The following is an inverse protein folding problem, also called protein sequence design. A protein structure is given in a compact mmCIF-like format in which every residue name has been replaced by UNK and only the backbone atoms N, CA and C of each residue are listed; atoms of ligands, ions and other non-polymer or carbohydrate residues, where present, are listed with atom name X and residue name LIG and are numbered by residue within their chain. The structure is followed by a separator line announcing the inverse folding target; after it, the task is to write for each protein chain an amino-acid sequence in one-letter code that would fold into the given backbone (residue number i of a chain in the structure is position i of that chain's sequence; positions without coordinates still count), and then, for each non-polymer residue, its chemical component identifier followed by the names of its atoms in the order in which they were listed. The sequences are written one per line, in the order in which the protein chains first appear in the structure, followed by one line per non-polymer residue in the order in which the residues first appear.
data_IF_205810593870
#
_entry.id   IF_205810593870
#
_cell.length_a   1.000
_cell.length_b   1.000
_cell.length_c   1.000
_cell.angle_alpha   90.00
_cell.angle_beta   90.00
_cell.angle_gamma   90.00
#
_symmetry.space_group_name_H-M   'P 1'
#
loop_
_entity.id
_entity.type
_entity.pdbx_description
1 polymer ?
#
# COMPACT_ATOMS: atom_id res chain seq x y z
N UNK A 1 -19.72 8.01 -13.08
CA UNK A 1 -18.62 7.49 -13.79
C UNK A 1 -17.24 7.39 -13.06
N UNK A 2 -16.71 6.47 -13.29
CA UNK A 2 -15.32 6.54 -12.95
C UNK A 2 -14.01 7.49 -13.85
N UNK A 3 -13.64 8.55 -13.18
CA UNK A 3 -12.76 9.59 -13.69
C UNK A 3 -11.69 8.93 -14.31
N UNK A 4 -11.82 8.69 -15.87
CA UNK A 4 -11.04 8.43 -16.78
C UNK A 4 -9.44 8.84 -16.50
N UNK A 5 -8.32 9.16 -16.99
CA UNK A 5 -6.93 9.88 -17.11
C UNK A 5 -7.02 11.35 -18.15
N UNK A 6 -6.69 11.69 -17.35
CA UNK A 6 -6.79 13.26 -18.13
C UNK A 6 -6.22 13.48 -19.42
N UNK A 7 -6.71 14.46 -20.12
CA UNK A 7 -5.98 14.31 -21.82
C UNK A 7 -4.82 15.18 -21.54
N UNK A 8 -3.78 15.37 -22.57
CA UNK A 8 -2.18 15.87 -22.59
C UNK A 8 -2.70 17.25 -22.68
N UNK A 9 -4.05 17.94 -23.45
CA UNK A 9 -4.10 19.44 -23.33
C UNK A 9 -4.52 19.07 -21.47
N UNK A 10 -5.58 19.11 -20.90
CA UNK A 10 -5.50 19.36 -19.89
C UNK A 10 -4.70 19.00 -18.88
N UNK A 11 -3.90 18.04 -19.22
CA UNK A 11 -2.78 17.89 -18.06
C UNK A 11 -1.97 18.97 -18.36
N UNK A 12 -1.47 19.76 -19.88
CA UNK A 12 -0.58 21.08 -19.98
C UNK A 12 -1.04 22.24 -19.01
N UNK A 13 -2.86 22.59 -19.11
CA UNK A 13 -3.04 23.52 -18.18
C UNK A 13 -3.22 23.39 -16.76
N UNK A 14 -2.36 22.44 -16.53
CA UNK A 14 -2.76 22.39 -14.82
C UNK A 14 -0.92 23.09 -14.69
N UNK A 15 -1.14 23.85 -13.21
CA UNK A 15 -0.31 24.97 -12.72
C UNK A 15 0.75 23.76 -12.33
N UNK A 16 2.44 23.39 -12.67
CA UNK A 16 3.43 22.79 -12.15
C UNK A 16 3.45 22.96 -10.50
N UNK A 17 3.97 22.07 -9.84
CA UNK A 17 4.59 22.87 -8.78
C UNK A 17 5.30 23.54 -8.40
N UNK A 18 5.21 24.15 -7.29
CA UNK A 18 6.47 24.95 -6.76
C UNK A 18 7.50 25.00 -6.35
N UNK A 19 8.01 23.79 -6.00
CA UNK A 19 8.71 23.08 -5.26
C UNK A 19 9.86 23.00 -6.52
N UNK A 20 10.60 23.13 -6.15
CA UNK A 20 12.17 23.52 -6.87
C UNK A 20 12.62 21.65 -7.26
N UNK A 21 12.80 21.39 -8.34
CA UNK A 21 13.74 20.49 -9.11
C UNK A 21 14.52 19.27 -8.30
N UNK A 22 15.12 20.99 -7.65
CA UNK A 22 16.87 21.08 -6.87
C UNK A 22 16.45 19.93 -5.80
N UNK A 23 15.33 20.01 -4.85
CA UNK A 23 15.20 19.23 -3.69
C UNK A 23 13.93 17.90 -4.03
N UNK A 24 14.23 17.12 -5.42
CA UNK A 24 13.48 16.22 -5.72
C UNK A 24 14.01 15.04 -5.56
N UNK A 25 13.26 13.73 -5.09
CA UNK A 25 13.71 12.03 -4.83
C UNK A 25 13.17 11.59 -5.52
N UNK A 26 14.17 10.68 -6.61
CA UNK A 26 15.51 11.09 -6.94
C UNK A 26 15.68 12.19 -7.82
N UNK A 27 16.97 12.60 -7.86
CA UNK A 27 16.56 13.76 -8.84
C UNK A 27 16.40 13.54 -10.37
N UNK A 28 15.75 14.60 -11.01
CA UNK A 28 15.08 14.63 -12.18
C UNK A 28 15.70 14.56 -13.43
N UNK A 29 16.86 14.61 -13.62
CA UNK A 29 17.24 14.66 -15.10
C UNK A 29 18.42 13.67 -14.49
N UNK A 30 19.67 14.98 -13.38
CA UNK A 30 20.68 14.40 -13.14
C UNK A 30 20.58 13.11 -12.02
N UNK A 31 21.25 12.33 -12.04
CA UNK A 31 21.56 11.26 -10.68
C UNK A 31 22.07 11.99 -9.77
N UNK A 32 21.52 11.86 -8.44
CA UNK A 32 22.14 12.95 -7.25
C UNK A 32 22.41 11.74 -6.06
N UNK A 33 23.24 12.17 -5.44
CA UNK A 33 23.55 12.04 -4.32
C UNK A 33 23.01 13.01 -2.98
N UNK A 34 22.19 12.42 -2.16
CA UNK A 34 21.58 12.69 -0.98
C UNK A 34 22.25 12.29 0.43
N UNK A 35 22.06 12.98 1.31
CA UNK A 35 22.73 12.72 3.09
C UNK A 35 21.42 11.85 3.14
N UNK A 36 22.00 10.80 3.92
CA UNK A 36 20.96 9.80 4.42
C UNK A 36 19.64 10.21 4.86
N UNK A 37 19.62 10.82 6.04
CA UNK A 37 18.56 11.75 6.39
C UNK A 37 17.53 12.36 5.72
N UNK A 38 18.25 13.06 4.83
CA UNK A 38 17.69 13.54 3.66
C UNK A 38 16.39 12.75 2.78
N UNK A 39 16.52 11.93 2.78
CA UNK A 39 15.88 10.76 1.44
C UNK A 39 15.08 9.53 3.09
N UNK A 40 15.62 9.34 4.40
CA UNK A 40 14.96 8.17 5.11
C UNK A 40 13.59 8.57 4.26
N UNK A 41 12.64 6.96 4.63
CA UNK A 41 13.15 5.62 4.52
C UNK A 41 13.67 4.98 3.30
N UNK A 42 14.25 6.04 2.41
CA UNK A 42 14.15 6.15 1.18
C UNK A 42 16.19 5.20 1.12
N UNK A 43 16.52 4.07 -0.08
CA UNK A 43 17.72 3.56 0.22
C UNK A 43 18.95 4.70 -0.21
N UNK A 44 19.67 5.50 0.47
CA UNK A 44 20.57 6.24 -0.18
C UNK A 44 21.69 5.52 -1.45
N UNK A 45 21.38 4.20 -1.50
CA UNK A 45 21.86 3.19 -2.79
C UNK A 45 21.13 3.48 -3.97
N UNK A 46 20.03 2.81 -3.62
CA UNK A 46 18.89 3.30 -4.34
C UNK A 46 19.09 4.55 -5.40
N UNK A 47 18.47 5.25 -4.25
CA UNK A 47 18.03 6.82 -5.12
C UNK A 47 19.39 7.36 -5.58
N UNK A 48 20.21 7.05 -5.39
CA UNK A 48 21.82 7.79 -5.91
C UNK A 48 21.72 7.24 -7.29
N UNK A 49 21.29 5.66 -7.65
CA UNK A 49 21.59 5.39 -9.00
C UNK A 49 20.10 5.44 -10.11
N UNK A 50 19.61 6.29 -9.66
CA UNK A 50 18.37 6.69 -10.67
C UNK A 50 17.94 7.90 -10.62
N UNK A 51 17.08 8.10 -11.94
CA UNK A 51 16.25 9.48 -11.57
C UNK A 51 15.16 9.44 -12.34
N UNK A 52 14.69 10.22 -12.15
CA UNK A 52 12.93 10.47 -12.11
C UNK A 52 13.01 10.26 -13.72
N UNK A 53 13.52 10.93 -14.46
CA UNK A 53 13.19 10.59 -16.01
C UNK A 53 13.67 9.44 -16.78
N UNK A 54 14.54 8.50 -15.70
CA UNK A 54 14.70 6.70 -16.11
C UNK A 54 13.69 6.01 -15.57
N UNK A 55 12.72 6.53 -14.73
CA UNK A 55 11.18 5.62 -13.69
C UNK A 55 10.76 5.32 -15.21
N UNK A 56 10.15 3.99 -15.24
CA UNK A 56 9.28 3.72 -15.49
C UNK A 56 8.35 3.24 -14.78
N UNK A 57 6.84 2.40 -15.19
CA UNK A 57 5.85 1.77 -14.55
C UNK A 57 6.25 0.67 -13.97
N UNK A 58 6.95 -0.27 -14.49
CA UNK A 58 7.74 -1.34 -13.86
C UNK A 58 8.48 -1.53 -13.14
N UNK A 59 9.83 -0.32 -13.27
CA UNK A 59 10.66 -0.10 -11.91
C UNK A 59 9.75 0.72 -10.53
N UNK A 60 8.89 1.32 -10.87
CA UNK A 60 7.79 1.88 -9.76
C UNK A 60 7.15 0.75 -9.46
N UNK A 61 6.49 -0.17 -9.95
CA UNK A 61 5.97 -0.98 -9.15
C UNK A 61 6.29 -2.27 -8.45
N UNK A 62 7.46 -2.62 -8.65
CA UNK A 62 8.75 -3.34 -8.23
C UNK A 62 9.29 -2.72 -7.45
N UNK A 63 10.22 -1.67 -7.58
CA UNK A 63 10.92 -1.11 -6.52
C UNK A 63 10.69 -0.02 -5.60
N UNK A 64 9.65 1.36 -6.64
CA UNK A 64 9.74 2.40 -5.92
C UNK A 64 8.28 2.71 -5.43
N UNK A 65 6.82 1.96 -5.36
CA UNK A 65 6.16 2.20 -4.64
C UNK A 65 6.00 2.47 -3.25
N UNK A 66 7.09 2.03 -2.91
CA UNK A 66 7.11 2.33 -0.85
C UNK A 66 8.89 1.72 -0.55
N UNK A 67 9.43 2.21 0.22
CA UNK A 67 10.43 2.15 0.41
C UNK A 67 10.52 0.59 1.26
N UNK A 68 11.66 -0.62 1.17
CA UNK A 68 12.02 -1.62 1.51
C UNK A 68 11.68 -1.74 3.47
N UNK A 69 11.12 -2.54 3.94
CA UNK A 69 11.07 -2.88 5.21
C UNK A 69 10.69 -1.24 6.24
N UNK A 70 9.89 -0.57 5.15
CA UNK A 70 9.10 0.57 5.93
C UNK A 70 8.03 0.87 6.60
N UNK A 71 6.98 0.25 5.82
CA UNK A 71 5.17 -0.21 5.94
C UNK A 71 5.45 -1.07 6.39
N UNK A 72 6.01 -2.22 5.90
CA UNK A 72 5.63 -3.68 5.95
C UNK A 72 7.00 -4.56 5.92
N UNK A 73 6.95 -4.70 7.46
CA UNK A 73 8.01 -5.65 7.68
C UNK A 73 8.39 -6.80 6.55
N UNK A 74 9.95 -7.15 6.83
CA UNK A 74 9.84 -8.60 6.21
C UNK A 74 9.26 -9.49 6.72
N UNK A 75 9.04 -10.72 5.92
CA UNK A 75 8.40 -12.00 6.31
C UNK A 75 9.48 -12.79 7.08
N UNK A 76 8.88 -13.23 8.33
CA UNK A 76 9.58 -14.36 9.10
C UNK A 76 9.25 -15.45 8.40
N UNK A 77 10.03 -16.03 8.75
CA UNK A 77 9.98 -18.00 8.62
C UNK A 77 8.18 -18.70 8.83
N UNK A 78 7.75 -19.47 7.70
CA UNK A 78 6.96 -19.87 8.17
C UNK A 78 6.90 -20.43 9.39
N UNK A 79 6.15 -20.50 10.70
CA UNK A 79 5.77 -20.96 11.96
C UNK A 79 5.49 -22.37 11.39
N UNK A 80 6.07 -23.43 12.11
CA UNK A 80 5.10 -24.99 12.38
C UNK A 80 3.57 -24.89 12.54
N UNK A 81 3.13 -25.94 12.28
CA UNK A 81 1.75 -26.20 12.04
C UNK A 81 1.27 -25.78 13.75
N UNK A 82 2.36 -26.43 14.88
CA UNK A 82 1.93 -26.52 15.73
C UNK A 82 1.74 -25.48 16.75
N UNK A 83 2.34 -24.40 15.89
CA UNK A 83 2.58 -22.83 16.36
C UNK A 83 1.48 -21.98 16.65
N UNK A 84 0.61 -22.67 15.41
CA UNK A 84 -0.73 -21.31 15.21
C UNK A 84 -2.11 -22.15 15.19
N UNK A 85 -3.03 -21.33 15.02
CA UNK A 85 -4.56 -22.45 15.34
C UNK A 85 -5.06 -22.64 13.21
N UNK A 86 -4.61 -23.49 12.67
CA UNK A 86 -4.58 -23.76 11.69
C UNK A 86 -5.72 -24.32 11.81
N UNK A 87 -6.41 -25.41 12.92
CA UNK A 87 -8.01 -26.03 13.92
C UNK A 87 -9.11 -24.44 13.08
N UNK A 88 -8.88 -23.53 13.07
CA UNK A 88 -9.78 -22.15 13.28
C UNK A 88 -9.84 -21.84 11.33
N UNK A 89 -9.33 -22.54 10.79
CA UNK A 89 -9.51 -21.99 9.36
C UNK A 89 -10.10 -23.30 8.54
N UNK A 90 -11.60 -23.34 8.97
CA UNK A 90 -12.43 -23.99 8.91
C UNK A 90 -13.42 -23.42 8.10
N UNK A 91 -14.17 -23.87 7.63
CA UNK A 91 -15.24 -23.53 5.71
C UNK A 91 -16.28 -22.47 7.20
N UNK A 92 -16.31 -22.88 8.40
CA UNK A 92 -17.68 -21.94 9.35
C UNK A 92 -16.71 -20.55 9.45
N UNK A 93 -15.85 -20.85 9.69
CA UNK A 93 -14.88 -19.43 10.54
C UNK A 93 -14.25 -18.47 9.38
N UNK A 94 -13.96 -19.23 8.21
CA UNK A 94 -13.70 -18.39 6.77
C UNK A 94 -14.66 -17.61 6.55
N UNK A 95 -16.22 -18.07 6.66
CA UNK A 95 -17.38 -17.49 6.26
C UNK A 95 -17.62 -16.51 7.22
N UNK A 96 -17.62 -17.06 8.66
CA UNK A 96 -18.00 -15.30 9.44
C UNK A 96 -17.14 -14.31 9.03
N UNK A 97 -15.87 -14.95 9.31
CA UNK A 97 -14.97 -13.49 9.09
C UNK A 97 -14.89 -12.81 7.71
N UNK A 98 -15.64 -13.49 6.41
CA UNK A 98 -15.43 -12.92 5.38
C UNK A 98 -16.96 -11.88 5.57
N UNK A 99 -18.32 -12.59 6.35
CA UNK A 99 -19.62 -12.14 5.89
C UNK A 99 -19.30 -10.40 7.36
N UNK A 100 -18.24 -10.84 8.34
CA UNK A 100 -17.76 -9.44 8.84
C UNK A 100 -17.55 -8.32 8.24
N UNK A 101 -17.15 -8.46 7.29
CA UNK A 101 -16.44 -7.49 6.12
C UNK A 101 -15.21 -6.90 6.87
N UNK A 102 -14.31 -7.54 6.85
CA UNK A 102 -13.48 -6.63 7.53
C UNK A 102 -12.08 -5.57 7.22
N UNK A 103 -12.13 -5.55 5.44
CA UNK A 103 -11.93 -4.17 4.90
C UNK A 103 -12.55 -3.32 4.88
N UNK A 104 -13.85 -3.28 5.75
CA UNK A 104 -14.54 -2.29 5.70
C UNK A 104 -13.95 -0.94 6.41
N UNK A 105 -13.06 -1.81 7.15
CA UNK A 105 -11.78 -0.45 8.05
C UNK A 105 -10.78 0.67 7.37
N UNK A 106 -10.61 0.04 6.05
CA UNK A 106 -9.52 0.49 5.69
C UNK A 106 -11.10 1.71 4.18
N UNK A 107 -11.94 1.63 4.62
CA UNK A 107 -12.65 2.45 3.56
C UNK A 107 -12.55 3.96 4.62
N UNK A 108 -12.38 3.84 5.25
CA UNK A 108 -11.74 5.32 6.46
C UNK A 108 -11.33 5.89 5.43
N UNK A 109 -11.93 7.55 5.42
CA UNK A 109 -10.72 8.31 4.16
C UNK A 109 -9.69 8.84 5.10
N UNK A 110 -8.49 8.68 4.61
CA UNK A 110 -7.34 9.19 5.11
C UNK A 110 -6.88 10.71 4.77
N UNK A 111 -6.80 12.08 4.98
CA UNK A 111 -6.96 12.76 4.52
C UNK A 111 -4.83 13.24 3.99
N UNK A 112 -4.64 13.51 2.83
CA UNK A 112 -3.16 13.73 2.63
C UNK A 112 -1.96 14.56 3.08
N UNK A 113 -1.08 13.87 3.54
CA UNK A 113 -0.40 14.71 4.56
C UNK A 113 0.57 15.48 3.46
N UNK A 114 1.18 15.13 2.35
CA UNK A 114 2.05 15.95 1.49
C UNK A 114 1.70 16.64 0.49
N UNK A 115 0.20 17.03 0.10
CA UNK A 115 -0.41 17.87 -0.73
C UNK A 115 -1.79 18.02 -0.16
N UNK A 116 -2.20 19.18 -0.89
CA UNK A 116 -3.87 19.42 -0.99
C UNK A 116 -4.93 19.08 -2.33
N UNK A 117 -5.87 19.11 -2.06
CA UNK A 117 -7.21 18.22 -3.41
C UNK A 117 -6.99 19.54 -4.33
N UNK A 118 -5.86 20.20 -4.77
CA UNK A 118 -5.68 21.55 -6.32
C UNK A 118 -5.48 20.66 -7.36
N UNK A 119 -5.51 21.63 -8.42
CA UNK A 119 -4.91 21.25 -9.33
C UNK A 119 -4.61 19.61 -10.15
N UNK A 120 -3.01 19.61 -10.32
CA UNK A 120 -3.11 17.70 -10.76
C UNK A 120 -3.57 16.74 -9.37
N UNK A 121 -3.05 17.30 -8.13
CA UNK A 121 -3.14 16.34 -6.73
C UNK A 121 -4.95 16.09 -6.81
N UNK A 122 -6.15 17.17 -6.97
CA UNK A 122 -6.68 17.21 -6.93
C UNK A 122 -8.13 15.89 -7.83
N UNK A 123 -7.18 15.67 -9.43
CA UNK A 123 -7.04 14.62 -10.53
C UNK A 123 -6.94 13.38 -9.57
N UNK A 124 -5.56 13.34 -9.29
CA UNK A 124 -4.87 11.76 -8.45
C UNK A 124 -5.65 12.15 -7.43
N UNK A 125 -6.26 12.40 -5.97
CA UNK A 125 -7.14 11.91 -5.37
C UNK A 125 -8.67 11.11 -5.69
N UNK A 126 -9.08 11.64 -6.56
CA UNK A 126 -10.35 11.20 -7.04
C UNK A 126 -10.05 9.91 -8.05
N UNK A 127 -9.07 9.69 -9.37
CA UNK A 127 -8.42 8.58 -9.53
C UNK A 127 -7.95 7.69 -8.72
N UNK A 128 -7.32 8.13 -7.29
CA UNK A 128 -7.38 7.07 -6.34
C UNK A 128 -8.46 6.24 -5.42
N UNK A 129 -9.15 7.63 -5.05
CA UNK A 129 -10.22 7.09 -4.15
C UNK A 129 -11.32 6.24 -5.01
N UNK A 130 -11.46 6.24 -6.36
CA UNK A 130 -11.97 5.15 -6.96
C UNK A 130 -11.50 3.74 -7.42
N UNK A 131 -10.41 4.24 -7.66
CA UNK A 131 -9.24 2.57 -6.92
C UNK A 131 -9.43 2.04 -5.65
N UNK A 132 -9.11 2.76 -5.11
CA UNK A 132 -9.65 2.03 -3.44
C UNK A 132 -10.85 1.85 -3.15
N UNK A 133 -12.00 2.35 -3.52
CA UNK A 133 -13.45 1.40 -3.13
C UNK A 133 -13.62 0.28 -3.98
N UNK A 134 -12.97 0.26 -4.90
CA UNK A 134 -13.09 -1.00 -5.89
C UNK A 134 -11.87 -2.50 -5.40
N UNK A 135 -11.36 -1.78 -4.67
CA UNK A 135 -9.94 -2.82 -3.89
C UNK A 135 -9.74 -2.66 -2.78
N UNK A 136 -10.54 -2.47 -1.76
CA UNK A 136 -10.78 -2.30 -0.13
C UNK A 136 -9.81 -4.12 0.11
N UNK A 137 -10.93 -4.41 -0.31
CA UNK A 137 -10.61 -6.16 -0.05
C UNK A 137 -9.75 -6.78 -0.61
N UNK A 138 -8.92 -6.57 -1.64
CA UNK A 138 -8.07 -6.63 -2.09
C UNK A 138 -6.69 -6.34 -1.55
N UNK A 139 -6.69 -5.51 -0.90
CA UNK A 139 -5.76 -4.52 0.10
C UNK A 139 -5.31 -5.74 1.71
N UNK A 140 -6.45 -5.60 2.12
CA UNK A 140 -6.79 -6.25 3.07
C UNK A 140 -6.32 -7.61 3.36
N UNK A 141 -6.73 -8.15 1.96
CA UNK A 141 -6.65 -10.06 1.52
C UNK A 141 -4.55 -9.70 1.38
N UNK A 142 -4.37 -9.02 1.03
CA UNK A 142 -3.08 -8.99 1.00
C UNK A 142 -1.94 -8.77 1.97
N UNK A 143 -2.52 -8.38 2.98
CA UNK A 143 -1.88 -8.17 4.36
C UNK A 143 -2.51 -9.31 5.83
N UNK A 144 -3.31 -9.69 5.30
CA UNK A 144 -4.00 -10.84 5.90
C UNK A 144 -4.37 -11.92 5.44
N UNK A 145 -3.59 -12.62 4.65
CA UNK A 145 -3.64 -14.06 3.46
C UNK A 145 -3.07 -15.23 4.62
N UNK A 146 -4.00 -15.72 5.26
CA UNK A 146 -3.53 -16.91 6.04
C UNK A 146 -3.61 -18.29 5.06
N UNK A 147 -2.74 -19.14 5.41
CA UNK A 147 -2.85 -20.52 4.44
C UNK A 147 -3.81 -21.17 4.39
N UNK A 148 -4.21 -21.94 3.18
CA UNK A 148 -5.30 -22.62 3.35
C UNK A 148 -4.72 -24.24 2.45
N UNK A 149 -4.75 -25.14 3.86
CA UNK A 149 -4.17 -26.68 3.42
C UNK A 149 -4.88 -27.23 1.97
N UNK A 150 -3.90 -28.25 1.23
CA UNK A 150 -4.46 -28.64 -0.09
C UNK A 150 -5.62 -29.84 0.33
N UNK A 151 -5.33 -30.58 1.80
CA UNK A 151 -6.09 -31.21 2.10
C UNK A 151 -7.91 -30.71 2.23
N UNK A 152 -7.76 -29.65 2.77
CA UNK A 152 -8.89 -28.60 3.19
C UNK A 152 -9.60 -28.26 2.09
N UNK A 153 -8.48 -27.39 0.74
CA UNK A 153 -9.29 -27.33 -0.58
C UNK A 153 -10.15 -28.46 -1.17
N UNK A 154 -9.81 -29.75 -0.50
CA UNK A 154 -10.15 -31.02 -1.38
C UNK A 154 -11.01 -31.24 -0.59
N UNK A 155 -11.51 -31.24 0.84
CA UNK A 155 -12.56 -31.74 1.20
C UNK A 155 -13.79 -30.32 1.40
N UNK A 156 -13.57 -29.29 1.33
CA UNK A 156 -14.44 -28.08 1.01
C UNK A 156 -14.09 -27.18 -0.13
N UNK A 157 -15.17 -27.03 -0.99
CA UNK A 157 -15.60 -26.94 -2.25
C UNK A 157 -15.79 -24.75 -1.64
N UNK A 158 -15.76 -24.56 -0.74
CA UNK A 158 -15.79 -23.13 -0.47
C UNK A 158 -14.41 -22.68 -0.09
N UNK A 159 -14.22 -23.36 0.78
CA UNK A 159 -12.53 -23.04 1.25
C UNK A 159 -11.47 -23.47 -0.16
N UNK A 160 -11.72 -23.87 -1.73
CA UNK A 160 -10.96 -24.30 -2.44
C UNK A 160 -11.31 -22.47 -3.56
N UNK A 161 -12.80 -22.06 -3.51
CA UNK A 161 -13.38 -21.51 -4.48
C UNK A 161 -12.56 -20.07 -3.80
N UNK A 162 -12.59 -19.61 -2.20
CA UNK A 162 -12.14 -19.22 -1.40
C UNK A 162 -10.41 -18.19 -1.97
N UNK A 163 -9.72 -19.54 -1.77
CA UNK A 163 -8.77 -19.18 -2.04
C UNK A 163 -8.16 -18.86 -3.29
N UNK A 164 -8.99 -19.55 -4.78
CA UNK A 164 -9.19 -19.35 -6.22
C UNK A 164 -8.88 -17.96 -6.40
N UNK A 165 -10.50 -17.61 -5.80
CA UNK A 165 -10.93 -16.19 -5.77
C UNK A 165 -9.85 -15.03 -5.33
N UNK A 166 -9.42 -15.33 -4.22
CA UNK A 166 -8.29 -14.30 -3.02
C UNK A 166 -7.04 -14.34 -4.73
N UNK A 167 -6.51 -14.98 -5.03
CA UNK A 167 -5.70 -15.01 -5.75
C UNK A 167 -6.24 -14.06 -6.68
N UNK A 168 -6.95 -14.39 -7.42
CA UNK A 168 -7.61 -13.77 -8.96
C UNK A 168 -7.80 -12.05 -8.66
N UNK A 169 -8.44 -12.16 -7.60
CA UNK A 169 -8.51 -10.50 -6.98
C UNK A 169 -7.42 -9.92 -6.74
N UNK A 170 -6.30 -10.42 -6.12
CA UNK A 170 -5.12 -9.89 -6.25
C UNK A 170 -4.13 -9.38 -7.26
N UNK A 171 -4.38 -10.76 -8.45
CA UNK A 171 -4.03 -10.14 -9.61
C UNK A 171 -4.74 -8.95 -10.65
N UNK A 172 -6.21 -8.83 -10.11
CA UNK A 172 -6.63 -7.79 -10.85
C UNK A 172 -6.44 -6.38 -10.40
N UNK A 173 -6.48 -6.74 -9.26
CA UNK A 173 -5.89 -5.51 -8.52
C UNK A 173 -4.47 -4.74 -8.23
N UNK A 174 -3.64 -5.92 -9.03
CA UNK A 174 -2.45 -5.54 -8.96
C UNK A 174 -1.54 -4.95 -10.62
N UNK A 175 -2.68 -5.62 -11.60
CA UNK A 175 -2.57 -5.01 -12.74
C UNK A 175 -3.26 -2.59 -13.23
N UNK A 176 -4.79 -3.29 -12.07
CA UNK A 176 -5.16 -1.96 -11.71
C UNK A 176 -4.23 -0.72 -10.93
N UNK A 177 -3.66 -1.34 -10.39
CA UNK A 177 -2.33 -0.38 -9.46
C UNK A 177 -1.61 -0.14 -10.60
N UNK A 178 -0.81 -1.07 -11.64
CA UNK A 178 0.09 -0.33 -12.51
C UNK A 178 -0.91 0.52 -13.72
N UNK A 179 -2.24 0.32 -13.68
CA UNK A 179 -3.00 1.67 -14.65
C UNK A 179 -2.81 2.94 -13.58
N UNK A 180 -3.00 2.87 -12.06
CA UNK A 180 -2.77 3.85 -10.98
C UNK A 180 -1.40 4.57 -11.36
N UNK A 181 -0.12 3.82 -11.45
CA UNK A 181 1.30 4.52 -11.38
C UNK A 181 1.88 4.92 -12.55
N UNK A 182 0.82 4.54 -13.43
CA UNK A 182 0.99 5.03 -14.56
C UNK A 182 1.00 6.61 -14.71
N UNK A 183 -0.35 6.90 -13.73
CA UNK A 183 -0.80 8.34 -13.50
C UNK A 183 0.29 9.05 -13.21
N UNK A 184 0.81 8.63 -11.78
CA UNK A 184 1.91 8.91 -10.83
C UNK A 184 3.23 9.24 -11.62
N UNK A 185 3.72 8.29 -12.79
CA UNK A 185 4.66 8.59 -13.58
C UNK A 185 4.66 9.74 -14.62
N UNK A 186 3.12 9.85 -15.52
CA UNK A 186 3.21 11.32 -15.64
C UNK A 186 3.54 12.22 -14.55
N UNK A 187 2.73 12.38 -13.42
CA UNK A 187 3.37 13.17 -12.52
C UNK A 187 4.41 13.61 -12.49
N UNK A 188 5.60 12.49 -12.19
CA UNK A 188 6.70 13.15 -11.93
C UNK A 188 7.35 13.38 -13.25
N UNK A 189 7.03 13.10 -14.47
CA UNK A 189 7.73 13.27 -15.57
C UNK A 189 7.88 15.04 -15.74
N UNK A 190 6.10 15.50 -15.69
CA UNK A 190 5.30 16.20 -15.98
C UNK A 190 5.62 17.76 -15.03
N UNK A 191 6.29 17.63 -13.70
CA UNK A 191 7.21 17.94 -13.02
C UNK A 191 6.15 18.91 -12.02
N UNK A 192 4.83 17.69 -11.55
CA UNK A 192 3.84 17.38 -10.39
C UNK A 192 4.10 16.89 -8.82
N UNK A 193 5.25 16.13 -8.96
CA UNK A 193 5.21 15.40 -7.94
C UNK A 193 6.90 14.58 -7.75
N UNK A 194 7.13 14.18 -6.88
CA UNK A 194 8.51 13.57 -6.68
C UNK A 194 8.06 11.98 -6.45
N UNK A 195 8.97 11.13 -5.74
CA UNK A 195 9.06 10.00 -5.21
C UNK A 195 8.11 9.81 -3.97
N UNK A 196 8.37 10.69 -3.29
CA UNK A 196 7.67 10.93 -2.14
C UNK A 196 6.20 10.76 -2.12
N UNK A 197 5.38 11.11 -3.19
CA UNK A 197 4.11 10.92 -2.98
C UNK A 197 3.41 10.23 -2.64
N UNK A 198 4.34 8.31 -3.30
CA UNK A 198 4.14 7.43 -2.78
C UNK A 198 4.40 6.80 -1.14
N UNK A 199 4.92 8.04 0.06
CA UNK A 199 4.87 7.95 0.62
C UNK A 199 3.89 8.67 1.66
N UNK A 200 2.75 9.28 1.18
CA UNK A 200 1.85 9.45 1.15
C UNK A 200 1.03 8.39 2.51
N UNK A 201 0.31 8.75 3.76
CA UNK A 201 -0.69 7.87 4.24
C UNK A 201 -2.25 7.30 3.29
N UNK A 202 -2.24 8.43 2.87
CA UNK A 202 -3.53 8.29 1.75
C UNK A 202 -2.96 7.05 0.31
N UNK A 203 -2.09 6.83 0.30
CA UNK A 203 -1.79 5.76 -0.52
C UNK A 203 -1.72 4.05 -0.09
N UNK A 204 -2.33 3.23 0.28
CA UNK A 204 -2.83 1.85 0.29
C UNK A 204 -1.56 1.05 -0.83
N UNK A 205 -0.54 0.72 0.37
CA UNK A 205 0.49 -0.52 -0.54
C UNK A 205 0.38 -1.47 -0.23
N UNK A 206 0.60 -2.41 -1.14
CA UNK A 206 0.45 -4.46 -1.35
C UNK A 206 1.80 -4.84 -0.85
N UNK A 207 1.94 -5.64 -0.27
CA UNK A 207 3.30 -6.52 0.10
C UNK A 207 3.99 -6.59 -0.78
N UNK A 208 5.53 -6.74 -0.92
CA UNK A 208 6.38 -7.51 -2.26
C UNK A 208 6.95 -8.26 -1.52
N UNK A 209 7.39 -9.23 -2.19
CA UNK A 209 8.34 -10.52 -2.68
C UNK A 209 8.87 -10.30 -1.10
N UNK A 210 8.98 -11.19 -0.35
CA UNK A 210 10.25 -11.07 0.99
C UNK A 210 9.23 -9.92 2.13
N UNK A 211 8.44 -9.43 1.69
CA UNK A 211 7.02 -9.16 2.63
C UNK A 211 6.32 -9.28 3.33
N UNK A 212 6.27 -9.88 4.78
CA UNK A 212 5.10 -10.19 5.38
C UNK A 212 3.57 -10.16 4.40
N UNK A 213 2.88 -10.56 4.74
CA UNK A 213 1.42 -10.44 4.38
C UNK A 213 0.95 -11.77 4.43
N UNK A 214 1.46 -13.39 4.54
CA UNK A 214 0.93 -14.62 5.26
C UNK A 214 0.50 -13.48 7.19
N UNK A 215 -0.53 -14.57 7.08
CA UNK A 215 -1.36 -14.09 8.65
C UNK A 215 -1.42 -15.73 9.30
N UNK A 216 -1.40 -16.21 10.28
CA UNK A 216 -1.04 -17.68 11.03
C UNK A 216 -1.94 -16.76 12.03
N UNK A 217 -3.50 -17.39 12.35
CA UNK A 217 -4.50 -17.27 13.20
C UNK A 217 -3.36 -17.80 14.69
N UNK A 218 -3.21 -17.06 15.86
CA UNK A 218 -3.33 -17.55 17.16
C UNK A 218 -2.15 -18.10 17.07
N UNK A 219 -0.88 -17.22 16.46
CA UNK A 219 0.32 -17.24 16.10
C UNK A 219 1.49 -16.40 17.55
N UNK A 220 0.58 -15.46 17.93
CA UNK A 220 0.61 -14.20 19.19
C UNK A 220 0.97 -15.04 20.23
N UNK A 221 1.83 -14.33 21.26
CA UNK A 221 2.63 -15.05 22.52
C UNK A 221 0.91 -15.18 23.45
N UNK A 222 0.98 -16.46 23.24
CA UNK A 222 -0.07 -16.92 24.42
C UNK A 222 -1.95 -16.55 23.52
N UNK A 223 -1.99 -16.32 22.42
CA UNK A 223 -3.53 -15.64 22.45
C UNK A 223 -4.01 -17.32 21.78
N UNK A 224 -4.93 -17.55 22.13
CA UNK A 224 -5.73 -19.05 22.05
C UNK A 224 -7.60 -17.83 21.47
N UNK A 225 -6.92 -18.03 20.44
CA UNK A 225 -9.02 -17.27 20.26
C UNK A 225 -9.72 -18.34 19.94
N UNK A 226 -10.98 -17.97 19.85
CA UNK A 226 -11.74 -19.27 20.01
C UNK A 226 -12.09 -19.45 18.02
N UNK A 227 -12.39 -17.73 17.52
CA UNK A 227 -12.45 -18.20 16.32
C UNK A 227 -11.41 -17.16 15.29
N UNK A 228 -11.86 -16.95 13.67
CA UNK A 228 -10.71 -16.22 13.25
C UNK A 228 -11.04 -14.71 13.58
N UNK A 229 -11.84 -14.24 13.80
CA UNK A 229 -12.35 -13.01 14.32
C UNK A 229 -11.87 -12.34 15.41
N UNK A 230 -11.60 -13.15 16.69
CA UNK A 230 -10.97 -12.86 17.95
C UNK A 230 -9.73 -13.00 17.47
N UNK A 231 -8.91 -13.88 16.57
CA UNK A 231 -7.61 -13.87 16.20
C UNK A 231 -7.38 -13.01 15.61
N UNK A 232 -7.77 -12.29 14.32
CA UNK A 232 -8.09 -10.87 13.15
C UNK A 232 -7.80 -9.67 14.60
N UNK A 233 -8.83 -9.89 15.30
CA UNK A 233 -8.45 -8.58 16.70
C UNK A 233 -7.55 -8.17 17.37
N UNK A 234 -6.92 -9.25 17.58
CA UNK A 234 -5.25 -9.88 18.65
C UNK A 234 -4.42 -9.48 17.53
N UNK A 235 -4.77 -9.84 15.94
CA UNK A 235 -3.27 -9.64 15.00
C UNK A 235 -3.39 -8.01 15.21
N UNK A 236 -4.98 -7.37 15.01
CA UNK A 236 -4.87 -5.68 14.15
C UNK A 236 -4.22 -5.27 15.09
N UNK A 237 -4.57 -5.20 16.42
CA UNK A 237 -4.16 -4.26 17.74
C UNK A 237 -2.51 -4.58 18.19
N UNK A 238 -1.65 -6.19 17.78
CA UNK A 238 -0.43 -5.75 17.70
C UNK A 238 0.59 -5.56 16.55
N UNK A 239 0.08 -5.54 14.81
CA UNK A 239 0.74 -5.58 14.44
C UNK A 239 -0.21 -4.15 13.07
N UNK A 240 -0.20 -3.11 13.40
CA UNK A 240 -1.15 -2.34 13.07
C UNK A 240 -0.77 -1.68 11.48
N UNK A 241 0.44 -1.98 11.05
CA UNK A 241 0.87 -1.93 9.80
C UNK A 241 -0.16 -2.57 8.68
N UNK A 242 -1.00 -3.92 9.27
CA UNK A 242 -1.77 -4.85 8.41
C UNK A 242 -3.12 -3.86 7.64
N UNK A 243 -3.81 -3.12 8.98
CA UNK A 243 -4.41 -2.63 8.27
C UNK A 243 -4.14 -1.00 7.59
N UNK A 244 -2.83 -1.07 7.29
CA UNK A 244 -2.17 0.30 6.92
C UNK A 244 -2.30 1.83 7.87
N UNK A 245 -2.60 0.80 9.29
CA UNK A 245 -2.52 2.50 10.42
C UNK A 245 -3.85 3.08 9.99
N UNK A 246 -4.78 2.41 9.19
CA UNK A 246 -6.32 3.13 9.25
C UNK A 246 -7.23 3.45 10.65
N UNK A 247 -6.40 2.37 11.36
CA UNK A 247 -7.44 2.23 12.82
C UNK A 247 -6.78 3.08 14.02
N UNK A 248 -5.22 3.36 13.73
CA UNK A 248 -4.50 4.17 14.19
C UNK A 248 -3.65 5.52 13.22
N UNK A 249 -4.32 6.37 12.65
CA UNK A 249 -3.94 7.00 11.61
C UNK A 249 -2.51 8.07 12.24
N UNK A 250 -2.67 8.72 13.53
CA UNK A 250 -1.58 9.10 14.03
C UNK A 250 -0.69 8.38 14.55
N UNK A 251 -0.45 7.30 14.86
CA UNK A 251 0.64 6.58 14.64
C UNK A 251 1.25 5.91 12.99
N UNK A 252 0.79 6.34 11.59
CA UNK A 252 1.55 5.93 10.63
C UNK A 252 2.94 6.97 10.34
N UNK A 253 3.80 5.94 10.27
CA UNK A 253 5.31 6.38 10.01
C UNK A 253 5.99 7.69 9.22
N UNK A 254 4.46 8.06 8.29
CA UNK A 254 5.41 9.14 7.18
C UNK A 254 4.75 10.10 8.04
N UNK A 255 4.36 10.14 9.30
CA UNK A 255 4.41 11.39 10.10
C UNK A 255 5.20 11.75 11.06
N UNK A 256 6.31 11.05 10.90
CA UNK A 256 7.52 11.15 11.26
C UNK A 256 8.39 11.51 10.76
N UNK A 257 8.64 11.62 9.21
CA UNK A 257 9.44 12.09 8.18
C UNK A 257 8.87 13.70 8.06
N UNK A 258 9.68 14.63 8.82
CA UNK A 258 9.36 15.91 8.78
C UNK A 258 9.31 16.54 7.37
N UNK A 259 10.22 16.12 6.24
CA UNK A 259 10.12 16.73 5.07
C UNK A 259 8.73 16.56 3.89
N UNK A 260 8.13 15.73 4.67
CA UNK A 260 6.73 14.81 3.71
C UNK A 260 5.21 16.16 4.10
N UNK A 261 5.71 16.93 5.61
CA UNK A 261 4.24 17.33 5.81
C UNK A 261 4.31 18.71 4.78
N UNK A 262 3.07 19.06 3.94
CA UNK A 262 3.06 19.83 2.78
C UNK A 262 3.72 19.98 1.67
N UNK A 263 4.65 18.33 1.50
CA UNK A 263 5.68 18.75 0.70
C UNK A 263 5.78 19.05 -0.74
N UNK A 264 4.59 19.28 -1.48
CA UNK A 264 4.18 19.05 -2.71
C UNK A 264 3.89 21.03 -2.77
N UNK A 265 3.38 21.59 -1.58
CA UNK A 265 2.42 22.95 -1.48
C UNK A 265 3.38 23.59 -1.77
N UNK A 266 3.09 24.96 -1.89
CA UNK A 266 4.29 26.21 -1.68
C UNK A 266 3.68 26.46 -0.15
N UNK A 267 4.52 26.67 0.80
CA UNK A 267 4.12 27.24 2.11
C UNK A 267 3.78 28.51 1.82
N UNK A 268 2.78 29.59 1.37
CA UNK A 268 2.31 30.47 1.30
C UNK A 268 1.24 30.63 2.95
N UNK A 269 2.70 31.08 3.47
CA UNK A 269 2.35 31.96 4.58
C UNK A 269 1.16 33.31 4.45
#
# INVERSE_FOLDING_TARGET
MPSGPLSNAKLAALQPTTVPRSVWIPGYRDRRSFRGYDIVPWSAQDIRQISIVEIDVDLLFHRYTKPIEWLIPLRDPVPPLEDWRDDLVDESNVHDLIESAPWEILAAPLDPLTFKSRGWFRHMKRLYASYEAEHLRDYWDSTHAFPVSIAKRRASRYLDAFYTDRKQRRSRAGARWKSFLQQVLIGLLRGYCDLDLLKDPFFLHFPRPGEAGAWYPGIEYGADPADLLEALTTTDAADRWRNHYHDVPEEHPALEIARLRGKFLSSSF
#
